data_IF_172353773970
#
_entry.id   IF_172353773970
#
_cell.length_a   1.000
_cell.length_b   1.000
_cell.length_c   1.000
_cell.angle_alpha   90.00
_cell.angle_beta   90.00
_cell.angle_gamma   90.00
#
_symmetry.space_group_name_H-M   'P 1'
#
loop_
_entity.id
_entity.type
_entity.pdbx_description
1 polymer ?
#
# COMPACT_ATOMS: atom_id res chain seq x y z
N UNK A 1 -29.14 24.57 0.42
CA UNK A 1 -28.48 23.12 0.94
C UNK A 1 -29.19 22.01 0.48
N UNK A 2 -30.56 21.98 0.03
CA UNK A 2 -30.99 20.34 -0.90
C UNK A 2 -29.99 20.43 -1.91
N UNK A 3 -29.21 20.72 -2.37
CA UNK A 3 -28.65 20.22 -4.06
C UNK A 3 -27.34 19.55 -3.22
N UNK A 4 -26.41 20.23 -1.68
CA UNK A 4 -25.79 19.31 -1.20
C UNK A 4 -25.70 18.24 -0.83
N UNK A 5 -27.53 17.91 -0.25
CA UNK A 5 -27.45 16.45 0.08
C UNK A 5 -27.83 15.59 -0.94
N UNK A 6 -27.87 16.10 -1.92
CA UNK A 6 -28.13 15.27 -3.30
C UNK A 6 -26.97 14.89 -3.75
N UNK A 7 -26.02 15.51 -3.52
CA UNK A 7 -24.42 15.42 -3.87
C UNK A 7 -23.87 13.79 -3.03
N UNK A 8 -24.17 14.18 -2.12
CA UNK A 8 -23.78 12.88 -0.86
C UNK A 8 -24.37 11.76 -1.00
N UNK A 9 -25.65 11.34 -1.97
CA UNK A 9 -26.22 10.47 -1.87
C UNK A 9 -25.60 9.60 -3.57
N UNK A 10 -24.64 10.02 -3.86
CA UNK A 10 -24.01 8.92 -5.27
C UNK A 10 -23.51 8.01 -4.54
N UNK A 11 -23.64 6.87 -5.35
CA UNK A 11 -22.95 5.39 -4.52
C UNK A 11 -22.10 5.11 -6.02
N UNK A 12 -20.87 4.48 -5.60
CA UNK A 12 -19.98 3.92 -6.53
C UNK A 12 -20.05 2.28 -6.29
N UNK A 13 -20.18 1.74 -7.06
CA UNK A 13 -19.92 0.09 -7.39
C UNK A 13 -18.67 -0.05 -8.42
N UNK A 14 -18.09 -1.30 -7.38
CA UNK A 14 -17.35 -2.17 -8.92
C UNK A 14 -18.11 -2.75 -9.38
N UNK A 15 -17.92 -2.58 -10.68
CA UNK A 15 -18.34 -4.02 -11.93
C UNK A 15 -17.93 -4.95 -12.32
N UNK A 16 -16.99 -5.37 -10.91
CA UNK A 16 -16.72 -7.09 -11.03
C UNK A 16 -17.54 -7.97 -10.64
N UNK A 17 -17.64 -9.51 -11.44
CA UNK A 17 -18.21 -10.42 -10.90
C UNK A 17 -18.43 -10.12 -9.14
N UNK A 18 -18.94 -11.07 -8.36
CA UNK A 18 -19.31 -10.94 -7.37
C UNK A 18 -17.80 -11.99 -6.24
N UNK A 19 -17.77 -12.93 -7.12
CA UNK A 19 -16.88 -14.03 -6.67
C UNK A 19 -15.23 -13.51 -7.01
N UNK A 20 -15.22 -12.87 -8.01
CA UNK A 20 -13.93 -11.89 -8.54
C UNK A 20 -13.90 -10.98 -7.67
N UNK A 21 -14.72 -9.71 -6.94
CA UNK A 21 -14.54 -8.80 -6.19
C UNK A 21 -14.01 -9.01 -4.70
N UNK A 22 -14.47 -10.29 -4.11
CA UNK A 22 -14.48 -11.06 -3.21
C UNK A 22 -12.58 -11.74 -3.24
N UNK A 23 -12.17 -11.82 -4.03
CA UNK A 23 -11.11 -12.86 -4.18
C UNK A 23 -9.99 -11.50 -4.32
N UNK A 24 -10.24 -10.36 -5.04
CA UNK A 24 -9.35 -8.95 -5.22
C UNK A 24 -9.46 -8.59 -4.06
N UNK A 25 -10.79 -8.41 -3.40
CA UNK A 25 -10.73 -7.71 -1.72
C UNK A 25 -9.66 -8.32 -1.06
N UNK A 26 -10.42 -9.95 -0.64
CA UNK A 26 -8.78 -10.61 -0.27
C UNK A 26 -7.48 -10.67 -0.05
N UNK A 27 -7.61 -10.84 -1.46
CA UNK A 27 -5.73 -10.53 -1.90
C UNK A 27 -4.74 -8.88 -1.50
N UNK A 28 -6.20 -7.76 -1.48
CA UNK A 28 -5.99 -6.86 -1.45
C UNK A 28 -5.55 -6.60 0.21
N UNK A 29 -6.35 -6.77 1.29
CA UNK A 29 -6.21 -6.92 2.64
C UNK A 29 -4.92 -7.79 2.92
N UNK A 30 -4.62 -8.67 2.27
CA UNK A 30 -3.63 -9.81 2.90
C UNK A 30 -2.22 -8.75 2.58
N UNK A 31 -2.24 -8.31 1.05
CA UNK A 31 -1.24 -7.70 0.53
C UNK A 31 -0.73 -6.40 1.35
N UNK A 32 -1.77 -5.91 2.00
CA UNK A 32 -1.91 -4.62 2.53
C UNK A 32 -1.27 -4.80 4.30
N UNK A 33 -1.65 -5.99 4.72
CA UNK A 33 -1.42 -6.55 5.94
C UNK A 33 0.01 -7.00 5.99
N UNK A 34 0.35 -7.80 5.11
CA UNK A 34 1.75 -8.08 4.53
C UNK A 34 2.82 -6.79 4.23
N UNK A 35 2.69 -6.21 3.90
CA UNK A 35 3.09 -4.47 3.67
C UNK A 35 3.44 -4.34 4.71
N UNK A 36 2.88 -3.62 5.58
CA UNK A 36 3.04 -3.15 6.98
C UNK A 36 3.45 -4.09 7.56
N UNK A 37 2.87 -5.20 7.82
CA UNK A 37 4.15 -6.21 8.88
C UNK A 37 5.74 -6.34 8.40
N UNK A 38 5.88 -6.31 6.97
CA UNK A 38 7.20 -6.37 6.86
C UNK A 38 7.75 -5.36 6.63
N UNK A 39 7.69 -4.13 6.43
CA UNK A 39 7.81 -2.76 6.83
C UNK A 39 7.90 -2.65 8.36
N UNK A 40 7.31 -3.15 9.37
CA UNK A 40 7.88 -3.11 10.38
C UNK A 40 8.75 -3.93 10.95
N UNK A 41 8.31 -5.01 10.33
CA UNK A 41 10.03 -6.27 11.30
C UNK A 41 10.92 -5.87 10.16
N UNK A 42 11.21 -4.99 9.00
CA UNK A 42 12.38 -4.68 8.77
C UNK A 42 13.17 -3.43 9.22
N UNK A 43 12.52 -2.33 10.45
CA UNK A 43 12.49 -2.16 10.92
C UNK A 43 13.22 -2.80 12.42
N UNK A 44 13.14 -3.76 12.99
CA UNK A 44 12.99 -4.00 14.01
C UNK A 44 14.22 -4.79 13.83
N UNK A 45 15.26 -5.50 12.69
CA UNK A 45 16.32 -5.98 12.30
C UNK A 45 17.60 -5.12 12.81
N UNK A 46 18.41 -5.33 13.41
CA UNK A 46 19.39 -5.00 13.27
C UNK A 46 20.51 -4.70 12.50
N UNK A 47 20.07 -4.46 10.97
CA UNK A 47 20.54 -4.25 10.34
C UNK A 47 22.23 -3.08 9.99
N UNK A 48 23.22 -3.31 9.61
CA UNK A 48 24.00 -2.45 9.64
C UNK A 48 24.07 -1.14 9.50
N UNK A 49 23.57 -1.06 8.48
CA UNK A 49 23.50 0.31 6.94
C UNK A 49 22.06 1.00 8.25
N UNK A 50 21.49 -0.15 8.66
CA UNK A 50 20.06 1.02 9.54
C UNK A 50 20.48 1.59 11.04
N UNK A 51 21.63 1.03 11.57
CA UNK A 51 22.02 1.23 12.93
C UNK A 51 23.49 2.94 12.62
N UNK A 52 24.49 2.29 11.34
CA UNK A 52 25.17 3.16 10.81
C UNK A 52 25.07 4.24 10.25
N UNK A 53 23.77 4.58 9.56
CA UNK A 53 23.96 5.03 8.14
C UNK A 53 22.33 6.18 8.00
N UNK A 54 22.21 7.33 7.95
CA UNK A 54 21.19 8.09 8.12
C UNK A 54 20.60 7.84 6.47
N UNK A 55 21.13 7.84 5.53
CA UNK A 55 20.45 7.38 4.40
C UNK A 55 19.42 6.12 4.31
N UNK A 56 19.83 5.47 4.96
CA UNK A 56 19.53 4.07 4.92
C UNK A 56 18.03 4.09 6.17
N UNK A 57 18.01 4.82 6.50
CA UNK A 57 16.87 5.38 7.96
C UNK A 57 15.73 6.41 6.88
N UNK A 58 16.30 7.08 6.39
CA UNK A 58 15.12 7.62 5.90
C UNK A 58 13.94 7.31 4.61
N UNK A 59 14.81 6.35 3.73
CA UNK A 59 13.52 5.69 2.77
C UNK A 59 13.23 4.34 4.09
N UNK A 60 13.26 3.98 4.54
CA UNK A 60 12.85 3.38 5.85
C UNK A 60 11.70 3.46 6.14
N UNK A 61 11.64 4.78 6.95
CA UNK A 61 10.72 5.81 7.55
C UNK A 61 9.44 6.39 6.54
N UNK A 62 9.87 6.61 5.06
CA UNK A 62 9.26 6.87 3.87
C UNK A 62 8.43 6.01 3.18
N UNK A 63 8.76 4.79 3.84
CA UNK A 63 8.11 3.07 3.48
C UNK A 63 6.98 3.39 4.58
N UNK A 64 7.39 3.43 5.63
CA UNK A 64 6.37 2.79 6.45
C UNK A 64 5.22 4.09 6.58
N UNK A 65 5.68 5.12 6.23
CA UNK A 65 4.46 6.07 6.43
C UNK A 65 3.70 5.86 5.16
N UNK A 66 4.04 5.59 3.69
CA UNK A 66 3.76 5.12 2.87
C UNK A 66 2.75 3.83 3.02
N UNK A 67 2.90 3.14 3.77
CA UNK A 67 2.25 1.79 4.49
C UNK A 67 1.27 1.91 5.19
N UNK A 68 1.41 3.00 5.89
CA UNK A 68 0.53 3.45 6.98
C UNK A 68 -0.75 3.71 6.51
N UNK A 69 -0.24 5.32 5.34
CA UNK A 69 -1.18 5.45 4.59
C UNK A 69 -1.89 4.84 3.36
N UNK A 70 -1.65 3.51 2.96
CA UNK A 70 -2.22 2.88 2.06
C UNK A 70 -2.76 2.16 2.93
N UNK A 71 -2.86 1.65 3.97
CA UNK A 71 -3.55 0.84 5.41
C UNK A 71 -4.71 1.55 5.55
N UNK A 72 -4.63 2.90 5.94
CA UNK A 72 -5.75 3.97 6.14
C UNK A 72 -6.72 3.93 5.14
N UNK A 73 -6.35 4.17 3.21
CA UNK A 73 -7.03 4.24 2.47
C UNK A 73 -7.96 3.05 1.83
N UNK A 74 -7.48 1.48 2.30
CA UNK A 74 -7.76 0.50 2.75
C UNK A 74 -8.80 0.16 3.58
N UNK A 75 -8.77 0.84 4.38
CA UNK A 75 -9.71 0.65 5.96
C UNK A 75 -10.79 1.36 5.54
N UNK A 76 -10.90 2.43 5.13
CA UNK A 76 -11.45 3.48 4.70
C UNK A 76 -12.33 3.05 3.47
N UNK A 77 -11.47 2.18 2.76
CA UNK A 77 -12.52 1.65 1.29
C UNK A 77 -13.62 0.76 1.62
N UNK A 78 -13.39 -0.15 2.68
CA UNK A 78 -14.33 -0.81 3.92
C UNK A 78 -14.03 -2.06 3.27
N UNK A 79 -15.06 -3.17 3.89
CA UNK A 79 -15.39 -4.49 3.41
C UNK A 79 -16.47 -4.16 2.43
N UNK A 80 -17.29 -3.59 1.68
CA UNK A 80 -18.06 -3.11 0.96
C UNK A 80 -18.03 -2.68 -0.15
N UNK A 81 -18.05 -3.49 -1.68
CA UNK A 81 -17.17 -2.78 -2.69
C UNK A 81 -18.81 -1.99 -3.81
N UNK A 82 -19.86 -2.87 -2.87
CA UNK A 82 -20.76 -2.69 -3.75
C UNK A 82 -21.65 -1.39 -3.89
N UNK A 83 -21.34 -0.84 -2.34
CA UNK A 83 -22.31 0.26 -2.59
C UNK A 83 -20.96 1.59 -1.38
N UNK A 84 -20.18 2.05 -2.51
CA UNK A 84 -19.09 2.82 -1.39
C UNK A 84 -19.87 4.48 -1.89
N UNK A 85 -19.18 5.44 -1.04
CA UNK A 85 -20.03 6.75 -0.51
C UNK A 85 -19.27 7.60 -2.23
N UNK A 86 -19.51 8.58 -2.80
CA UNK A 86 -18.73 9.33 -3.42
C UNK A 86 -17.62 9.91 -3.03
N UNK A 87 -17.54 10.35 -1.65
CA UNK A 87 -16.73 11.29 -0.70
C UNK A 87 -15.36 10.63 -0.81
N UNK A 88 -15.86 9.27 -0.35
CA UNK A 88 -14.47 7.80 -0.01
C UNK A 88 -14.50 7.61 -1.26
N UNK A 89 -14.90 7.51 -2.91
CA UNK A 89 -14.29 7.07 -3.68
C UNK A 89 -13.44 8.09 -4.12
N UNK A 90 -13.81 8.81 -4.35
CA UNK A 90 -13.01 10.13 -4.82
C UNK A 90 -11.55 10.38 -4.18
N UNK A 91 -11.80 10.22 -2.31
CA UNK A 91 -10.27 10.50 -1.84
C UNK A 91 -9.51 9.08 -1.67
N UNK A 92 -10.12 8.07 -1.57
CA UNK A 92 -9.00 6.66 -1.68
C UNK A 92 -8.79 5.74 -3.01
N UNK A 93 -9.77 5.90 -4.05
CA UNK A 93 -9.87 5.00 -5.01
C UNK A 93 -8.44 5.15 -6.18
N UNK A 94 -8.86 6.89 -6.44
CA UNK A 94 -7.50 7.13 -7.50
C UNK A 94 -6.11 7.43 -6.91
N UNK A 95 -6.39 7.80 -5.13
CA UNK A 95 -4.70 8.01 -4.72
C UNK A 95 -3.89 6.62 -4.19
N UNK A 96 -5.11 6.21 -3.90
CA UNK A 96 -4.19 4.38 -3.96
C UNK A 96 -3.34 3.62 -4.43
N UNK A 97 -3.32 3.94 -5.56
CA UNK A 97 -2.23 3.52 -6.66
C UNK A 97 -1.27 4.00 -6.25
N UNK A 98 -0.96 5.33 -6.50
CA UNK A 98 -0.29 6.30 -6.05
C UNK A 98 0.48 6.25 -4.94
N UNK A 99 -0.15 5.79 -3.76
CA UNK A 99 0.25 5.42 -2.48
C UNK A 99 1.02 4.40 -2.13
N UNK A 100 0.74 3.39 -2.97
CA UNK A 100 1.12 1.81 -3.28
C UNK A 100 2.49 2.05 -4.02
N UNK A 101 2.43 3.26 -5.21
CA UNK A 101 3.79 3.20 -5.72
C UNK A 101 4.67 4.13 -4.86
N UNK A 102 4.32 4.77 -4.04
CA UNK A 102 5.60 5.71 -3.02
C UNK A 102 6.10 4.67 -2.20
N UNK A 103 5.19 3.73 -1.26
CA UNK A 103 5.79 2.19 -1.16
C UNK A 103 6.43 1.44 -1.41
N UNK A 104 6.55 1.22 -3.02
CA UNK A 104 7.31 0.65 -3.78
C UNK A 104 8.23 1.50 -3.85
N UNK A 105 8.79 2.57 -4.18
CA UNK A 105 9.90 3.26 -4.63
C UNK A 105 10.91 3.46 -3.53
N UNK A 106 10.45 3.69 -2.03
CA UNK A 106 11.22 3.92 -0.80
C UNK A 106 11.58 2.85 -0.02
N UNK A 107 10.80 1.29 -0.61
CA UNK A 107 11.23 0.08 -0.61
C UNK A 107 12.17 -0.24 -1.47
N UNK A 108 12.04 0.30 -2.70
CA UNK A 108 13.59 -0.27 -3.60
C UNK A 108 14.79 0.73 -3.44
N UNK A 109 14.55 2.09 -3.05
CA UNK A 109 15.56 2.92 -2.29
C UNK A 109 16.32 2.17 -1.16
N UNK A 110 15.85 2.01 -0.35
CA UNK A 110 16.31 1.11 1.36
C UNK A 110 17.07 -0.08 0.77
N UNK A 111 16.53 -0.98 -0.32
CA UNK A 111 17.58 -1.93 -0.82
C UNK A 111 18.67 -1.58 -1.49
N UNK A 112 18.76 -0.18 -2.05
CA UNK A 112 20.12 -0.11 -3.06
C UNK A 112 20.88 0.52 -1.62
N UNK A 113 20.24 1.61 -0.77
CA UNK A 113 20.91 2.31 0.21
C UNK A 113 21.97 1.18 1.14
N UNK A 114 20.95 0.09 1.76
CA UNK A 114 21.73 -0.86 2.63
C UNK A 114 22.91 -1.57 1.87
N UNK A 115 22.66 -2.50 0.28
CA UNK A 115 23.62 -2.36 -0.85
C UNK A 115 24.41 -1.73 -0.65
N UNK A 116 24.18 -0.27 -0.89
CA UNK A 116 25.96 0.93 -1.22
C UNK A 116 26.65 0.72 0.70
N UNK A 117 25.59 0.74 1.21
CA UNK A 117 26.08 0.58 2.47
C UNK A 117 27.44 -0.76 2.74
N UNK A 118 26.24 -1.88 2.09
CA UNK A 118 27.54 -3.05 2.39
C UNK A 118 28.82 -3.10 1.81
N UNK A 119 28.81 -2.66 0.26
CA UNK A 119 29.66 -2.49 -0.64
C UNK A 119 30.64 -0.81 0.13
N UNK A 120 30.68 0.00 0.98
CA UNK A 120 31.62 0.44 1.26
C UNK A 120 32.02 0.52 2.30
N UNK A 121 31.25 -0.53 3.14
CA UNK A 121 31.71 -0.37 4.72
C UNK A 121 32.47 -1.96 4.90
N UNK A 122 32.57 -2.60 3.45
CA UNK A 122 32.90 -4.46 3.96
C UNK A 122 32.09 -5.11 5.04
N UNK A 123 32.19 -6.39 4.97
CA UNK A 123 31.18 -7.58 5.10
C UNK A 123 31.48 -8.22 6.76
N UNK A 124 30.97 -6.88 7.76
CA UNK A 124 31.38 -6.79 9.05
C UNK A 124 30.44 -7.42 9.74
N UNK A 125 30.67 -9.16 10.03
CA UNK A 125 29.77 -9.82 10.59
C UNK A 125 28.22 -10.32 10.48
N UNK A 126 27.73 -9.04 10.22
CA UNK A 126 26.34 -8.74 10.39
C UNK A 126 25.39 -8.91 8.70
N UNK A 127 26.18 -10.58 7.87
CA UNK A 127 25.99 -10.06 6.94
C UNK A 127 24.09 -10.94 6.64
N UNK A 128 24.37 -11.76 7.71
CA UNK A 128 22.57 -12.34 7.79
C UNK A 128 21.50 -11.33 8.38
N UNK A 129 21.84 -10.52 9.02
CA UNK A 129 21.01 -9.62 9.63
C UNK A 129 20.41 -8.37 8.30
N UNK A 130 21.34 -7.95 7.47
CA UNK A 130 21.73 -7.15 5.87
C UNK A 130 20.65 -7.93 5.18
N UNK A 131 21.08 -9.13 4.95
CA UNK A 131 20.50 -10.48 4.21
C UNK A 131 18.68 -10.63 4.18
N UNK A 132 18.24 -10.51 5.25
CA UNK A 132 17.02 -10.76 5.99
C UNK A 132 16.27 -9.42 5.92
N UNK A 133 16.77 -8.13 6.26
CA UNK A 133 16.56 -6.97 5.97
C UNK A 133 15.93 -6.58 4.32
N UNK A 134 17.12 -7.05 3.50
CA UNK A 134 16.56 -7.10 2.23
C UNK A 134 15.35 -7.50 1.32
N UNK A 135 15.44 -8.94 2.38
CA UNK A 135 14.53 -10.04 1.75
C UNK A 135 12.72 -9.45 2.33
N UNK A 136 12.95 -9.10 3.46
CA UNK A 136 11.27 -8.04 3.86
C UNK A 136 11.14 -7.06 3.10
N UNK A 137 12.25 -6.06 2.40
CA UNK A 137 12.18 -4.64 1.60
C UNK A 137 11.59 -5.87 0.02
N UNK A 138 12.20 -6.58 -0.37
CA UNK A 138 11.62 -6.96 -1.74
C UNK A 138 10.20 -7.69 -0.98
N UNK A 139 10.12 -8.28 -0.07
CA UNK A 139 8.76 -8.66 0.01
C UNK A 139 7.87 -7.10 0.01
N UNK A 140 7.85 -6.27 0.85
CA UNK A 140 7.33 -4.87 0.64
C UNK A 140 7.37 -4.48 -0.52
N UNK A 141 8.50 -4.50 -1.32
CA UNK A 141 8.16 -4.32 -2.59
C UNK A 141 6.97 -5.10 -3.77
N UNK A 142 7.08 -6.33 -3.49
CA UNK A 142 6.37 -6.96 -4.23
C UNK A 142 4.92 -6.93 -4.18
N UNK A 143 4.63 -6.38 -2.97
CA UNK A 143 3.03 -6.12 -1.95
C UNK A 143 2.77 -5.28 -2.60
N UNK A 144 3.60 -4.09 -2.89
CA UNK A 144 3.20 -2.81 -2.98
C UNK A 144 2.64 -2.52 -4.11
N UNK A 145 3.43 -3.23 -5.39
CA UNK A 145 2.72 -3.44 -6.86
C UNK A 145 2.18 -4.16 -7.35
N UNK A 146 2.14 -5.34 -6.35
CA UNK A 146 0.54 -6.05 -6.24
C UNK A 146 -0.81 -5.50 -6.10
N UNK A 147 -0.58 -4.55 -4.89
CA UNK A 147 -1.65 -3.85 -5.21
C UNK A 147 -1.67 -2.44 -5.72
N UNK A 148 -1.19 -2.17 -6.28
CA UNK A 148 -1.26 -0.81 -7.35
C UNK A 148 -1.55 -1.67 -8.92
N UNK A 149 -1.05 -2.62 -9.33
CA UNK A 149 -1.68 -3.57 -10.14
C UNK A 149 -3.05 -4.09 -10.26
N UNK A 150 -3.31 -4.73 -9.08
CA UNK A 150 -4.95 -4.99 -8.91
C UNK A 150 -5.86 -3.57 -8.21
N UNK A 151 -5.25 -2.45 -8.30
CA UNK A 151 -6.34 -1.29 -8.12
C UNK A 151 -6.78 -0.84 -9.75
N UNK A 152 -5.77 -1.26 -10.22
CA UNK A 152 -5.74 -0.62 -11.87
C UNK A 152 -6.73 -1.51 -12.65
N UNK A 153 -7.05 -2.62 -12.18
CA UNK A 153 -7.84 -3.68 -12.95
C UNK A 153 -8.87 -3.72 -12.23
N UNK A 154 -9.51 -2.62 -11.34
CA UNK A 154 -11.05 -2.65 -10.29
C UNK A 154 -11.41 -1.34 -11.62
N UNK A 155 -12.78 -2.19 -12.28
CA UNK A 155 -13.44 -1.13 -12.92
C UNK A 155 -14.35 -0.40 -11.81
N UNK A 156 -14.88 1.07 -11.50
CA UNK A 156 -15.77 1.49 -11.10
C UNK A 156 -16.70 1.97 -11.68
N UNK A 157 -18.18 2.36 -11.17
CA UNK A 157 -18.80 2.80 -11.85
C UNK A 157 -19.81 3.16 -11.12
N UNK A 158 -20.52 4.35 -12.01
CA UNK A 158 -21.51 5.06 -10.85
C UNK A 158 -22.96 3.99 -10.75
N UNK A 159 -23.39 3.73 -9.47
CA UNK A 159 -24.71 3.44 -9.08
C UNK A 159 -25.66 4.37 -9.66
N UNK A 160 -26.49 4.05 -10.78
CA UNK A 160 -27.57 4.37 -11.61
C UNK A 160 -28.80 4.99 -10.04
N UNK A 161 -29.16 5.73 -10.34
CA UNK A 161 -30.10 6.02 -8.95
C UNK A 161 -31.58 5.90 -9.92
N UNK A 162 -31.92 4.31 -8.73
CA UNK A 162 -33.57 3.94 -9.00
C UNK A 162 -34.36 5.45 -8.82
N UNK A 163 -34.47 5.79 -9.62
CA UNK A 163 -35.71 6.55 -9.73
C UNK A 163 -37.01 5.93 -9.29
N UNK A 164 -37.04 6.06 -7.92
CA UNK A 164 -38.38 5.60 -7.27
C UNK A 164 -39.50 6.43 -8.17
N UNK A 165 -40.59 5.76 -8.89
CA UNK A 165 -41.61 6.54 -9.13
C UNK A 165 -42.51 6.08 -7.87
#
# INVERSE_FOLDING_TARGET
>A
SAASDVYKRQLYACQSDPVTQKKSRRRLWGCTALLLLAALLSGSIPAPGMQNCFYVILPFLGELIAAVSVVWAVVKLGRDWSAVREYVYERTVPALPGRALCAAVFAAAGILCELLYLALSGHGGQLFSALLFVMLKVLSLICALTIRRKLKCLNWAKVPKCENQ
#
